data_IF_188938470701
#
_entry.id   IF_188938470701
#
_cell.length_a   1.000
_cell.length_b   1.000
_cell.length_c   1.000
_cell.angle_alpha   90.00
_cell.angle_beta   90.00
_cell.angle_gamma   90.00
#
_symmetry.space_group_name_H-M   'P 1'
#
loop_
_entity.id
_entity.type
_entity.pdbx_description
1 polymer ?
#
# COMPACT_ATOMS: atom_id res chain seq x y z
N UNK A 1 -0.76 -22.74 -4.60
CA UNK A 1 -0.76 -22.05 -5.29
C UNK A 1 -1.36 -20.55 -4.09
N UNK A 2 -0.65 -19.64 -3.37
CA UNK A 2 -1.12 -19.09 -2.72
C UNK A 2 -1.44 -17.64 -3.00
N UNK A 3 -2.77 -17.37 -2.67
CA UNK A 3 -3.23 -16.28 -3.08
C UNK A 3 -3.50 -15.30 -1.46
N UNK A 4 -2.24 -14.80 -1.03
CA UNK A 4 -1.99 -14.51 0.14
C UNK A 4 -2.49 -12.58 0.50
N UNK A 5 -3.40 -12.00 -0.54
CA UNK A 5 -4.30 -11.00 0.08
C UNK A 5 -5.68 -11.76 0.59
N UNK A 6 -6.16 -11.65 1.69
CA UNK A 6 -7.38 -11.90 1.91
C UNK A 6 -8.52 -10.73 1.25
N UNK A 7 -9.45 -11.11 0.90
CA UNK A 7 -10.38 -10.39 0.36
C UNK A 7 -10.87 -9.46 1.83
N UNK A 8 -10.49 -8.77 2.54
CA UNK A 8 -10.57 -7.88 4.04
C UNK A 8 -11.68 -6.90 3.49
N UNK A 9 -12.74 -7.12 3.82
CA UNK A 9 -14.01 -5.92 3.64
C UNK A 9 -13.36 -4.83 4.29
N UNK A 10 -12.81 -3.48 4.08
CA UNK A 10 -12.44 -2.39 5.08
C UNK A 10 -13.60 -1.88 5.48
N UNK A 11 -13.58 -2.33 7.00
CA UNK A 11 -14.39 -1.77 7.96
C UNK A 11 -14.23 -0.26 8.02
N UNK A 12 -15.05 0.38 8.20
CA UNK A 12 -15.16 2.11 7.99
C UNK A 12 -14.13 2.21 8.63
N UNK A 13 -13.59 1.51 9.77
CA UNK A 13 -12.26 2.39 10.82
C UNK A 13 -11.03 1.89 10.76
N UNK A 14 -11.28 0.71 10.28
CA UNK A 14 -9.85 -0.17 10.35
C UNK A 14 -8.56 0.01 9.38
N UNK A 15 -8.62 1.09 8.69
CA UNK A 15 -7.65 1.44 8.14
C UNK A 15 -6.05 1.25 8.55
N UNK A 16 -6.02 1.88 9.66
CA UNK A 16 -4.31 1.48 10.40
C UNK A 16 -4.66 0.02 10.55
N UNK A 17 -5.22 -1.21 10.97
CA UNK A 17 -4.96 -2.63 10.51
C UNK A 17 -4.47 -2.79 8.94
N UNK A 18 -5.50 -2.19 8.29
CA UNK A 18 -5.19 -2.34 6.48
C UNK A 18 -3.58 -2.23 6.14
N UNK A 19 -3.13 -0.76 7.14
CA UNK A 19 -2.12 0.02 6.68
C UNK A 19 -0.71 -1.30 7.09
N UNK A 20 -1.18 -1.53 8.46
CA UNK A 20 -0.31 -3.04 8.72
C UNK A 20 -0.13 -3.64 8.35
N UNK A 21 -1.45 -4.50 7.91
CA UNK A 21 -1.00 -5.90 6.68
C UNK A 21 -1.06 -5.39 5.14
N UNK A 22 -0.74 -4.36 4.92
CA UNK A 22 -0.10 -3.94 3.33
C UNK A 22 1.47 -3.83 3.73
N UNK A 23 1.97 -3.29 5.45
CA UNK A 23 3.32 -3.23 5.31
C UNK A 23 3.89 -4.87 5.74
N UNK A 24 2.83 -5.75 6.32
CA UNK A 24 3.38 -7.02 6.21
C UNK A 24 3.42 -7.67 4.97
N UNK A 25 2.67 -7.42 3.86
CA UNK A 25 2.26 -8.01 2.77
C UNK A 25 3.88 -7.37 1.82
N UNK A 26 4.16 -6.20 2.42
CA UNK A 26 5.57 -5.60 1.38
C UNK A 26 6.55 -6.63 1.82
N UNK A 27 6.78 -6.59 3.24
CA UNK A 27 8.00 -6.72 3.77
C UNK A 27 7.95 -8.34 3.47
N UNK A 28 6.83 -9.49 3.38
CA UNK A 28 6.94 -10.87 2.86
C UNK A 28 7.61 -10.90 1.31
N UNK A 29 7.04 -10.24 0.48
CA UNK A 29 7.16 -10.47 -0.74
C UNK A 29 8.95 -9.57 -1.09
N UNK A 30 9.30 -8.39 -0.21
CA UNK A 30 11.05 -8.17 0.12
C UNK A 30 11.68 -9.45 0.25
N UNK A 31 11.22 -10.48 1.54
CA UNK A 31 12.30 -11.75 1.94
C UNK A 31 11.73 -13.14 1.11
N UNK A 32 10.91 -13.22 -0.13
CA UNK A 32 10.65 -13.72 -1.44
C UNK A 32 11.16 -13.72 -2.74
N UNK A 33 11.93 -12.50 -2.53
CA UNK A 33 12.54 -11.75 -3.91
C UNK A 33 14.48 -12.11 -3.98
N UNK A 34 14.61 -13.04 -4.76
CA UNK A 34 16.08 -13.33 -4.94
C UNK A 34 16.66 -11.66 -5.07
N UNK A 35 17.54 -11.63 -3.90
CA UNK A 35 18.50 -10.41 -3.77
C UNK A 35 19.12 -9.67 -4.89
N UNK A 36 20.26 -10.96 -5.70
CA UNK A 36 21.11 -10.93 -7.46
C UNK A 36 19.88 -9.70 -8.21
N UNK A 37 19.01 -10.54 -7.89
CA UNK A 37 18.17 -10.39 -9.22
C UNK A 37 16.74 -9.10 -9.44
N UNK A 38 16.67 -8.62 -8.46
CA UNK A 38 15.31 -7.82 -7.65
C UNK A 38 15.87 -6.52 -7.01
N UNK A 39 16.97 -6.61 -6.64
CA UNK A 39 17.43 -5.89 -5.40
C UNK A 39 17.07 -4.33 -5.51
N UNK A 40 16.15 -3.18 -6.75
CA UNK A 40 16.05 -2.62 -7.34
C UNK A 40 14.27 -2.66 -6.27
N UNK A 41 13.85 -3.57 -7.10
CA UNK A 41 12.57 -3.98 -6.19
C UNK A 41 11.85 -4.26 -4.94
N UNK A 42 12.93 -4.57 -4.34
CA UNK A 42 13.59 -4.76 -2.60
C UNK A 42 13.55 -3.59 -2.03
N UNK A 43 14.09 -2.46 -2.76
CA UNK A 43 14.21 -0.92 -1.92
C UNK A 43 12.79 -0.41 -2.31
N UNK A 44 12.31 -0.33 -3.76
CA UNK A 44 11.46 -0.17 -3.70
C UNK A 44 9.90 -0.55 -2.74
N UNK A 45 9.62 -2.00 -2.55
CA UNK A 45 9.10 -2.55 -1.69
C UNK A 45 9.29 -1.89 -0.27
N UNK A 46 10.56 -1.69 0.54
CA UNK A 46 11.03 -1.27 1.68
C UNK A 46 10.51 0.37 1.59
N UNK A 47 10.88 1.22 0.74
CA UNK A 47 10.18 2.84 0.74
C UNK A 47 8.80 2.68 0.59
N UNK A 48 7.92 1.48 0.07
CA UNK A 48 6.36 1.49 -0.19
C UNK A 48 6.29 1.15 1.37
N UNK A 49 6.54 0.56 2.20
CA UNK A 49 6.65 -0.20 3.71
C UNK A 49 6.71 0.87 4.62
N UNK A 50 8.04 2.10 4.80
CA UNK A 50 8.09 3.24 5.25
C UNK A 50 7.43 3.94 5.24
N UNK A 51 6.67 4.34 3.64
CA UNK A 51 5.35 5.27 3.30
C UNK A 51 4.22 4.94 4.25
N UNK A 52 4.03 3.16 4.01
CA UNK A 52 2.62 3.21 4.84
C UNK A 52 2.80 3.42 6.48
N UNK A 53 4.09 3.29 6.86
CA UNK A 53 4.14 3.42 8.75
C UNK A 53 3.85 4.85 8.86
N UNK A 54 4.72 5.84 8.00
CA UNK A 54 4.33 7.44 7.84
C UNK A 54 2.55 7.22 7.68
N UNK A 55 1.73 6.91 7.23
CA UNK A 55 0.81 7.10 6.55
C UNK A 55 -0.24 6.65 8.37
N UNK A 56 0.05 5.64 8.77
CA UNK A 56 -0.12 5.41 10.09
C UNK A 56 -0.11 6.66 10.84
N UNK A 57 1.18 6.75 11.09
CA UNK A 57 1.78 7.88 12.23
C UNK A 57 0.77 9.37 11.73
N UNK A 58 0.61 10.05 10.73
CA UNK A 58 -0.29 10.80 10.32
C UNK A 58 -1.78 10.42 10.39
N UNK A 59 -2.41 9.03 10.53
CA UNK A 59 -3.56 8.81 10.52
C UNK A 59 -4.20 8.92 11.90
N UNK A 60 -2.86 8.59 12.96
CA UNK A 60 -2.92 8.84 14.43
C UNK A 60 -3.36 10.18 14.63
N UNK A 61 -2.69 11.19 13.99
CA UNK A 61 -2.69 12.86 14.33
C UNK A 61 -3.57 13.31 13.65
N UNK A 62 -4.39 12.43 13.13
CA UNK A 62 -6.26 12.72 12.02
C UNK A 62 -5.45 13.40 10.65
N UNK A 63 -4.59 13.97 10.21
CA UNK A 63 -3.76 14.22 9.26
C UNK A 63 -4.43 13.67 8.40
N UNK A 64 -5.41 13.47 7.57
CA UNK A 64 -6.34 12.78 6.64
C UNK A 64 -5.68 13.14 5.40
N UNK A 65 -5.01 14.14 4.88
CA UNK A 65 -4.21 14.95 3.68
C UNK A 65 -3.28 14.21 3.51
N UNK A 66 -2.39 14.05 4.68
CA UNK A 66 -1.29 13.51 4.60
C UNK A 66 -0.88 12.31 4.49
N UNK A 67 -2.04 11.56 5.42
CA UNK A 67 -2.17 10.04 4.77
C UNK A 67 -2.23 9.64 3.50
N UNK A 68 -3.50 10.57 2.84
CA UNK A 68 -3.47 10.08 1.53
C UNK A 68 -2.12 10.57 0.89
N UNK A 69 -1.25 11.18 0.78
CA UNK A 69 -0.40 11.52 0.24
C UNK A 69 0.87 10.12 0.45
N UNK A 70 0.88 9.85 1.62
CA UNK A 70 1.53 8.60 1.99
C UNK A 70 1.49 7.74 1.25
N UNK A 71 -0.27 7.27 1.27
CA UNK A 71 -0.27 6.16 0.48
C UNK A 71 0.17 6.27 -1.05
N UNK A 72 0.11 7.83 -1.79
CA UNK A 72 0.34 7.96 -2.95
C UNK A 72 1.93 7.58 -3.09
N UNK A 73 3.03 7.82 -2.58
CA UNK A 73 4.01 7.47 -2.07
C UNK A 73 4.46 6.36 -2.13
N UNK A 74 3.50 5.23 -1.16
CA UNK A 74 3.45 3.90 -1.01
C UNK A 74 3.29 3.40 -2.75
N UNK A 75 1.91 3.94 -3.46
CA UNK A 75 1.62 2.90 -4.51
C UNK A 75 2.51 3.50 -6.15
N UNK A 76 3.14 4.94 -5.68
CA UNK A 76 4.64 5.19 -6.32
C UNK A 76 5.45 4.00 -6.87
N UNK A 77 6.34 3.72 -5.41
CA UNK A 77 6.91 2.37 -5.14
C UNK A 77 6.79 1.18 -5.84
N UNK A 78 5.57 1.12 -4.87
CA UNK A 78 4.96 -0.38 -5.60
C UNK A 78 4.66 -0.65 -7.54
N UNK A 79 4.66 0.63 -8.30
CA UNK A 79 4.77 1.16 -9.92
C UNK A 79 5.99 0.83 -9.99
N UNK A 80 7.27 1.11 -9.31
CA UNK A 80 8.18 1.45 -10.01
C UNK A 80 8.87 0.15 -9.95
N UNK A 81 8.69 -0.67 -8.77
CA UNK A 81 8.76 -2.49 -8.63
C UNK A 81 8.34 -2.67 -10.01
N UNK A 82 7.28 -2.58 -10.14
CA UNK A 82 6.09 -3.60 -11.25
C UNK A 82 6.30 -3.00 -12.60
N UNK A 83 7.01 -1.53 -12.90
CA UNK A 83 7.57 -1.44 -14.04
C UNK A 83 9.08 -1.17 -14.30
N UNK A 84 9.88 -1.93 -13.48
CA UNK A 84 11.43 -2.74 -13.33
C UNK A 84 11.05 -4.23 -14.45
N UNK A 85 9.89 -4.49 -14.21
CA UNK A 85 8.91 -6.23 -15.00
C UNK A 85 9.52 -6.15 -15.76
N UNK A 86 9.47 -5.56 -16.74
CA UNK A 86 10.51 -5.71 -18.57
C UNK A 86 11.50 -6.14 -18.27
N UNK A 87 12.80 -5.91 -17.24
CA UNK A 87 13.87 -6.89 -17.37
C UNK A 87 13.46 -7.47 -15.74
N UNK A 88 12.36 -7.51 -14.94
CA UNK A 88 11.60 -8.38 -13.48
C UNK A 88 10.85 -9.69 -13.91
N UNK A 89 10.41 -9.20 -15.31
CA UNK A 89 9.85 -10.67 -15.54
C UNK A 89 10.60 -11.53 -15.75
N UNK A 90 11.99 -11.28 -16.42
CA UNK A 90 12.77 -12.59 -16.98
C UNK A 90 13.23 -13.19 -15.13
N UNK A 91 13.05 -12.88 -14.14
CA UNK A 91 14.45 -12.50 -12.64
C UNK A 91 12.72 -13.18 -12.07
N UNK A 92 11.74 -12.31 -11.94
CA UNK A 92 11.00 -12.78 -10.91
C UNK A 92 10.03 -13.65 -10.89
N UNK A 93 9.57 -14.51 -10.48
CA UNK A 93 8.49 -15.30 -10.66
C UNK A 93 7.07 -14.64 -10.56
N UNK A 94 6.12 -15.20 -12.04
CA UNK A 94 4.86 -14.46 -12.01
C UNK A 94 3.72 -14.24 -11.15
N UNK A 95 4.19 -15.63 -10.35
CA UNK A 95 3.01 -15.46 -8.85
C UNK A 95 3.90 -14.58 -7.77
N UNK A 96 5.06 -14.00 -8.27
CA UNK A 96 5.21 -13.05 -7.30
C UNK A 96 4.76 -11.18 -7.93
N UNK A 97 4.92 -11.42 -9.08
CA UNK A 97 4.07 -10.16 -9.99
C UNK A 97 2.97 -10.07 -9.48
N UNK A 98 2.24 -10.99 -9.79
CA UNK A 98 0.63 -11.39 -9.09
C UNK A 98 0.31 -10.77 -7.59
N UNK A 99 1.26 -10.77 -6.49
CA UNK A 99 1.23 -10.72 -5.27
C UNK A 99 1.53 -9.05 -5.28
N UNK A 100 2.55 -8.37 -5.70
CA UNK A 100 2.84 -7.01 -5.97
C UNK A 100 1.84 -6.38 -6.45
N UNK A 101 1.16 -7.11 -7.45
CA UNK A 101 0.11 -5.85 -8.32
C UNK A 101 -1.77 -6.38 -7.19
N UNK A 102 -1.48 -7.48 -6.80
CA UNK A 102 -2.65 -7.47 -5.32
C UNK A 102 -2.25 -6.37 -4.32
N UNK A 103 -0.60 -6.27 -3.64
CA UNK A 103 -0.60 -5.12 -2.95
C UNK A 103 -1.01 -4.09 -3.21
N UNK A 104 -0.56 -3.76 -4.53
CA UNK A 104 -1.21 -2.44 -5.15
C UNK A 104 -2.21 -1.98 -5.44
N UNK A 105 -3.39 -3.34 -5.70
CA UNK A 105 -4.98 -3.10 -5.41
C UNK A 105 -5.35 -3.27 -4.23
N UNK A 106 -4.75 -3.33 -3.07
CA UNK A 106 -5.15 -3.48 -1.73
C UNK A 106 -4.64 -1.80 -1.32
N UNK A 107 -3.58 -1.25 -1.66
CA UNK A 107 -3.10 -0.05 -0.94
C UNK A 107 -4.35 0.82 -1.69
N UNK A 108 -4.90 1.09 -2.80
CA UNK A 108 -5.26 1.85 -3.32
C UNK A 108 -6.87 1.44 -3.08
N UNK A 109 -7.48 0.52 -2.43
CA UNK A 109 -8.59 0.18 -1.62
C UNK A 109 -8.43 0.98 -0.30
N UNK A 110 -7.54 1.00 0.41
CA UNK A 110 -6.83 1.99 2.00
C UNK A 110 -6.99 2.95 1.53
N UNK A 111 -6.41 3.87 0.51
CA UNK A 111 -6.60 4.80 -0.13
C UNK A 111 -7.84 5.13 -0.62
N UNK A 112 -8.57 4.62 -1.09
CA UNK A 112 -10.32 5.33 -0.99
C UNK A 112 -11.12 5.35 0.34
N UNK A 113 -10.77 4.72 1.34
CA UNK A 113 -11.79 4.36 2.52
C UNK A 113 -10.76 5.83 3.10
N UNK A 114 -9.53 6.13 3.47
CA UNK A 114 -9.10 7.00 3.70
C UNK A 114 -9.65 8.96 3.10
N UNK A 115 -10.10 8.48 1.39
CA UNK A 115 -10.53 9.56 1.36
C UNK A 115 -12.23 9.98 1.56
N UNK A 116 -12.52 8.71 1.82
CA UNK A 116 -14.07 8.80 2.26
C UNK A 116 -13.79 9.35 4.09
N UNK A 117 -13.53 9.20 4.65
CA UNK A 117 -13.57 9.60 6.01
C UNK A 117 -13.15 11.03 5.97
N UNK A 118 -11.87 11.59 5.66
CA UNK A 118 -11.61 13.08 4.75
C UNK A 118 -12.84 13.53 4.25
N UNK A 119 -13.78 13.96 3.13
CA UNK A 119 -14.72 13.86 2.92
C UNK A 119 -15.90 14.23 4.20
N UNK A 120 -16.04 13.04 4.46
CA UNK A 120 -17.11 12.86 5.71
C UNK A 120 -16.78 14.23 6.93
N UNK A 121 -15.61 14.13 7.26
CA UNK A 121 -15.04 15.11 7.89
C UNK A 121 -15.21 17.01 7.84
N UNK A 122 -15.18 16.94 6.26
CA UNK A 122 -14.90 18.11 5.92
C UNK A 122 -16.87 17.93 5.32
N UNK A 123 -17.58 17.49 5.54
CA UNK A 123 -19.17 17.55 5.13
C UNK A 123 -19.98 17.69 6.21
N UNK A 124 -19.56 17.12 7.38
CA UNK A 124 -19.99 17.61 8.65
C UNK A 124 -19.69 19.23 9.20
N UNK A 125 -18.98 19.45 8.57
CA UNK A 125 -18.49 21.46 8.89
C UNK A 125 -19.00 22.34 8.16
N UNK A 126 -20.09 21.89 7.31
CA UNK A 126 -20.28 22.90 6.09
C UNK A 126 -21.66 22.53 6.15
N UNK A 127 -22.56 21.86 6.86
CA UNK A 127 -23.91 22.40 7.20
C UNK A 127 -24.81 23.07 8.34
N UNK A 128 -24.88 24.33 7.16
CA UNK A 128 -25.34 25.39 8.40
C UNK A 128 -26.94 24.88 9.19
N UNK A 129 -26.52 25.52 10.49
CA UNK A 129 -27.67 25.13 11.29
C UNK A 129 -28.44 26.68 10.95
#
# INVERSE_FOLDING_TARGET
MFTLIPQMPLAADNIESSLKSAIGTAGFISQVLSYDEAVGCIFNLGDAGRALELAINKYHKHQVKDVIKQIDEAINDVNICLQSSDVVSRYIADNIVQDITNLQLFIKKIKKEASRLGSKVVGSALSPA
#
